data_IF_530827657462
#
_entry.id   IF_530827657462
#
_cell.length_a   1.000
_cell.length_b   1.000
_cell.length_c   1.000
_cell.angle_alpha   90.00
_cell.angle_beta   90.00
_cell.angle_gamma   90.00
#
_symmetry.space_group_name_H-M   'P 1'
#
loop_
_entity.id
_entity.type
_entity.pdbx_description
1 polymer ?
#
# COMPACT_ATOMS: atom_id res chain seq x y z
N UNK A 1 -27.64 16.86 -25.55
CA UNK A 1 -27.25 17.06 -24.18
C UNK A 1 -26.46 15.61 -24.20
N UNK A 2 -25.23 15.22 -24.78
CA UNK A 2 -24.44 14.23 -24.02
C UNK A 2 -24.39 13.95 -22.62
N UNK A 3 -25.22 12.82 -22.07
CA UNK A 3 -25.31 12.55 -20.76
C UNK A 3 -24.30 12.00 -20.18
N UNK A 4 -23.56 12.86 -19.72
CA UNK A 4 -21.54 13.05 -18.85
C UNK A 4 -22.14 11.02 -18.25
N UNK A 5 -22.03 9.97 -18.91
CA UNK A 5 -22.03 9.12 -17.99
C UNK A 5 -21.12 8.90 -16.60
N UNK A 6 -21.39 8.86 -15.68
CA UNK A 6 -20.23 8.59 -14.38
C UNK A 6 -19.26 7.85 -14.92
N UNK A 7 -17.85 7.84 -15.00
CA UNK A 7 -17.07 6.70 -15.28
C UNK A 7 -17.18 5.52 -14.10
N UNK A 8 -17.93 5.68 -13.07
CA UNK A 8 -18.09 4.43 -12.04
C UNK A 8 -19.06 3.49 -12.71
N UNK A 9 -20.36 4.12 -13.53
CA UNK A 9 -20.82 3.61 -14.16
C UNK A 9 -20.53 2.57 -15.34
N UNK A 10 -19.58 3.44 -15.92
CA UNK A 10 -19.49 2.60 -17.41
C UNK A 10 -17.98 1.32 -16.93
N UNK A 11 -17.13 1.85 -15.90
CA UNK A 11 -16.59 0.33 -15.23
C UNK A 11 -17.04 -0.42 -14.77
N UNK A 12 -18.74 -0.38 -13.84
CA UNK A 12 -19.28 -1.52 -13.88
C UNK A 12 -19.72 -1.85 -14.97
N UNK A 13 -20.29 -1.31 -15.75
CA UNK A 13 -21.01 -2.40 -17.14
C UNK A 13 -19.78 -3.24 -17.48
N UNK A 14 -18.17 -2.55 -17.84
CA UNK A 14 -17.42 -3.10 -18.72
C UNK A 14 -16.54 -4.72 -17.64
N UNK A 15 -16.99 -4.43 -16.18
CA UNK A 15 -16.16 -5.38 -15.36
C UNK A 15 -17.55 -6.33 -15.33
N UNK A 16 -18.83 -6.02 -15.00
CA UNK A 16 -19.68 -6.99 -15.16
C UNK A 16 -19.74 -8.32 -16.08
N UNK A 17 -19.58 -7.38 -17.53
CA UNK A 17 -19.90 -8.19 -18.74
C UNK A 17 -18.22 -9.26 -18.57
N UNK A 18 -17.08 -8.63 -18.09
CA UNK A 18 -15.82 -9.12 -17.66
C UNK A 18 -15.88 -10.50 -17.00
N UNK A 19 -17.14 -10.78 -16.00
CA UNK A 19 -17.22 -11.61 -15.09
C UNK A 19 -17.95 -12.95 -15.46
N UNK A 20 -18.80 -12.55 -16.74
CA UNK A 20 -19.42 -13.59 -17.48
C UNK A 20 -18.33 -13.73 -18.55
N UNK A 21 -17.97 -13.68 -19.37
CA UNK A 21 -16.68 -13.54 -20.15
C UNK A 21 -15.77 -13.31 -20.40
N UNK A 22 -14.60 -13.59 -20.86
CA UNK A 22 -13.41 -13.50 -20.51
C UNK A 22 -12.84 -11.56 -21.88
N UNK A 23 -12.29 -10.88 -21.59
CA UNK A 23 -11.94 -9.90 -22.22
C UNK A 23 -10.31 -9.81 -22.42
N UNK A 24 -10.04 -10.03 -23.35
CA UNK A 24 -8.68 -9.65 -24.23
C UNK A 24 -8.51 -8.36 -23.69
N UNK A 25 -9.23 -7.43 -24.04
CA UNK A 25 -8.82 -6.31 -24.15
C UNK A 25 -8.51 -5.54 -22.83
N UNK A 26 -8.42 -6.06 -21.60
CA UNK A 26 -8.17 -6.04 -20.22
C UNK A 26 -6.93 -6.59 -19.73
N UNK A 27 -6.56 -7.37 -20.46
CA UNK A 27 -5.47 -8.23 -20.15
C UNK A 27 -3.88 -7.96 -20.32
N UNK A 28 -3.35 -7.68 -19.34
CA UNK A 28 -1.58 -7.07 -19.34
C UNK A 28 -1.51 -8.84 -19.18
N UNK A 29 -0.08 -8.86 -19.70
CA UNK A 29 0.69 -10.14 -19.39
C UNK A 29 1.32 -10.17 -18.63
N UNK A 30 0.89 -10.90 -17.40
CA UNK A 30 1.53 -11.25 -16.09
C UNK A 30 2.15 -12.68 -15.79
N UNK A 31 3.12 -12.62 -15.55
CA UNK A 31 4.16 -13.64 -15.21
C UNK A 31 3.64 -14.12 -13.65
N UNK A 32 2.70 -14.89 -13.45
CA UNK A 32 2.19 -16.12 -11.84
C UNK A 32 3.30 -16.64 -11.88
N UNK A 33 3.46 -17.08 -10.63
CA UNK A 33 3.87 -18.66 -10.40
C UNK A 33 3.20 -19.56 -10.64
N UNK A 34 3.35 -20.34 -11.67
CA UNK A 34 2.63 -21.62 -12.11
C UNK A 34 1.85 -22.76 -10.88
N UNK A 35 3.04 -22.79 -10.06
CA UNK A 35 2.42 -23.38 -9.10
C UNK A 35 1.34 -22.85 -7.57
N UNK A 36 1.72 -21.68 -7.58
CA UNK A 36 0.24 -21.24 -6.99
C UNK A 36 -1.13 -21.45 -7.72
N UNK A 37 -0.85 -20.90 -9.08
CA UNK A 37 -2.74 -21.19 -9.97
C UNK A 37 -2.91 -22.45 -10.04
N UNK A 38 -2.43 -23.31 -9.68
CA UNK A 38 -2.70 -24.96 -9.56
C UNK A 38 -4.13 -25.16 -8.82
N UNK A 39 -3.92 -24.89 -8.07
CA UNK A 39 -5.41 -24.97 -6.94
C UNK A 39 -6.31 -23.70 -7.39
N UNK A 40 -6.28 -22.94 -7.97
CA UNK A 40 -7.42 -21.68 -8.59
C UNK A 40 -7.70 -22.41 -10.00
N UNK A 41 -9.40 -22.40 -9.35
CA UNK A 41 -10.35 -23.13 -10.07
C UNK A 41 -10.52 -22.16 -11.77
N UNK A 42 -10.22 -22.77 -12.66
CA UNK A 42 -9.64 -22.16 -14.16
C UNK A 42 -11.03 -20.19 -14.52
N UNK A 43 -11.99 -20.79 -14.17
CA UNK A 43 -12.70 -19.54 -13.96
C UNK A 43 -12.89 -17.94 -13.37
N UNK A 44 -11.63 -18.44 -12.20
CA UNK A 44 -11.06 -17.14 -11.85
C UNK A 44 -10.13 -16.79 -12.95
N UNK A 45 -9.21 -17.83 -13.19
CA UNK A 45 -7.98 -17.24 -13.60
C UNK A 45 -7.98 -16.47 -15.19
N UNK A 46 -9.45 -17.57 -15.85
CA UNK A 46 -9.34 -16.38 -17.11
C UNK A 46 -10.43 -15.26 -16.71
N UNK A 47 -11.29 -14.51 -15.83
CA UNK A 47 -11.62 -13.86 -15.65
C UNK A 47 -11.30 -12.79 -14.86
N UNK A 48 -9.94 -12.74 -14.27
CA UNK A 48 -8.85 -11.59 -13.56
C UNK A 48 -8.56 -10.97 -14.29
N UNK A 49 -8.16 -9.56 -14.19
CA UNK A 49 -7.34 -7.92 -15.34
C UNK A 49 -6.67 -7.71 -14.29
N UNK A 50 -5.49 -8.05 -14.50
CA UNK A 50 -4.25 -6.84 -13.49
C UNK A 50 -3.22 -7.01 -14.64
N UNK A 51 -2.27 -5.80 -14.21
CA UNK A 51 -0.86 -5.52 -14.84
C UNK A 51 0.05 -6.32 -13.90
N UNK A 52 0.41 -6.79 -12.87
CA UNK A 52 1.30 -7.07 -12.05
C UNK A 52 1.04 -8.11 -11.05
N UNK A 53 2.03 -8.57 -10.29
CA UNK A 53 1.70 -9.50 -9.20
C UNK A 53 2.72 -9.12 -7.72
N UNK A 54 1.30 -8.39 -6.90
CA UNK A 54 1.29 -7.81 -5.74
C UNK A 54 1.65 -8.65 -4.56
N UNK A 55 1.21 -10.61 -4.88
CA UNK A 55 1.37 -11.06 -4.18
C UNK A 55 2.80 -11.66 -3.55
N UNK A 56 4.19 -11.85 -4.77
CA UNK A 56 5.72 -12.25 -4.66
C UNK A 56 6.21 -11.57 -3.32
N UNK A 57 5.00 -10.00 -2.55
CA UNK A 57 5.65 -9.64 -1.88
C UNK A 57 5.34 -9.74 -0.35
N UNK A 58 4.38 -10.72 -0.44
CA UNK A 58 3.48 -11.28 0.59
C UNK A 58 4.63 -12.45 1.78
N UNK A 59 4.09 -12.00 2.74
CA UNK A 59 4.93 -12.78 4.10
C UNK A 59 3.97 -13.75 4.89
N UNK A 60 4.29 -15.03 5.55
CA UNK A 60 3.79 -15.58 6.01
C UNK A 60 2.47 -15.12 7.25
N UNK A 61 1.65 -15.84 7.70
CA UNK A 61 0.84 -14.86 8.67
C UNK A 61 0.49 -13.53 8.44
N UNK A 62 0.59 -12.47 7.72
CA UNK A 62 0.41 -11.49 7.46
C UNK A 62 -1.22 -11.62 7.06
N UNK A 63 -1.90 -10.20 7.52
CA UNK A 63 -3.08 -10.59 7.18
C UNK A 63 -3.67 -8.91 5.91
N UNK A 64 -3.95 -9.76 5.05
CA UNK A 64 -4.07 -8.85 3.31
C UNK A 64 -4.93 -8.63 3.48
N UNK A 65 -4.76 -7.42 2.73
CA UNK A 65 -6.45 -6.52 2.00
C UNK A 65 -6.35 -6.48 0.45
N UNK A 66 -7.23 -6.78 -0.39
CA UNK A 66 -6.99 -6.68 -1.87
C UNK A 66 -7.81 -6.49 -2.13
N UNK A 67 -7.32 -4.95 -2.80
CA UNK A 67 -8.15 -3.60 -2.76
C UNK A 67 -8.64 -4.11 -4.73
N UNK A 68 -10.42 -3.83 -4.92
CA UNK A 68 -10.98 -4.20 -6.15
C UNK A 68 -10.24 -5.88 -6.63
N UNK A 69 -10.61 -7.36 -5.50
CA UNK A 69 -9.99 -8.01 -5.71
C UNK A 69 -10.88 -8.90 -6.75
N UNK A 70 -12.16 -8.64 -7.50
CA UNK A 70 -12.37 -8.72 -8.78
C UNK A 70 -12.56 -10.52 -8.42
N UNK A 71 -12.83 -11.45 -9.08
CA UNK A 71 -12.82 -13.06 -9.09
C UNK A 71 -12.08 -13.54 -8.11
N UNK A 72 -11.32 -12.95 -7.20
CA UNK A 72 -9.96 -13.34 -6.34
C UNK A 72 -9.27 -13.56 -6.60
N UNK A 73 -8.10 -14.03 -7.70
CA UNK A 73 -7.18 -14.46 -8.39
C UNK A 73 -6.30 -14.02 -7.24
N UNK A 74 -6.20 -12.90 -7.05
CA UNK A 74 -4.85 -12.52 -5.83
C UNK A 74 -4.99 -12.66 -4.74
N UNK A 75 -6.07 -12.59 -4.19
CA UNK A 75 -6.82 -13.48 -2.72
C UNK A 75 -6.16 -14.91 -2.70
N UNK A 76 -6.44 -15.67 -3.84
CA UNK A 76 -6.27 -17.26 -3.80
C UNK A 76 -4.84 -17.41 -3.41
N UNK A 77 -3.75 -16.66 -4.65
CA UNK A 77 -2.55 -16.72 -4.45
C UNK A 77 -1.73 -16.25 -3.00
N UNK A 78 -2.43 -15.05 -2.51
CA UNK A 78 -2.15 -14.78 -1.38
C UNK A 78 -2.36 -15.31 0.13
N UNK A 79 -3.21 -16.28 -0.32
CA UNK A 79 -3.93 -17.63 0.65
C UNK A 79 -2.39 -18.26 1.01
N UNK A 80 -2.32 -18.75 -0.65
CA UNK A 80 -1.06 -19.70 -0.18
C UNK A 80 0.33 -19.03 0.40
N UNK A 81 0.26 -17.70 -0.09
CA UNK A 81 2.04 -17.42 0.23
C UNK A 81 1.33 -17.33 1.79
N UNK A 82 0.62 -16.73 2.47
CA UNK A 82 0.50 -16.08 4.29
C UNK A 82 0.18 -17.20 4.83
N UNK A 83 -0.35 -18.90 4.37
CA UNK A 83 -0.68 -19.96 5.28
C UNK A 83 -1.81 -20.18 6.06
N UNK A 84 -2.03 -21.19 6.89
CA UNK A 84 -2.93 -21.54 7.26
C UNK A 84 -2.72 -19.59 8.96
N UNK A 85 -1.94 -19.37 9.13
CA UNK A 85 -2.16 -18.66 10.50
C UNK A 85 -2.47 -17.09 9.40
N UNK A 86 -2.37 -16.69 8.51
CA UNK A 86 -2.49 -15.38 7.67
C UNK A 86 -4.26 -15.01 7.44
N UNK A 87 -4.43 -14.32 6.92
CA UNK A 87 -5.43 -13.91 6.61
C UNK A 87 -5.92 -13.20 5.13
N UNK A 88 -6.73 -13.44 4.31
CA UNK A 88 -6.99 -12.62 3.46
C UNK A 88 -8.19 -12.04 2.72
N UNK A 89 -8.62 -10.72 2.70
CA UNK A 89 -9.81 -10.42 2.43
C UNK A 89 -9.97 -9.09 1.63
N UNK A 90 -10.45 -9.57 0.51
CA UNK A 90 -10.75 -9.18 -0.56
C UNK A 90 -12.09 -7.85 -0.65
N UNK A 91 -11.68 -7.12 -1.22
CA UNK A 91 -12.95 -5.91 -1.17
C UNK A 91 -13.11 -5.66 -2.60
N UNK A 92 -14.26 -5.88 -2.99
CA UNK A 92 -14.67 -5.66 -4.37
C UNK A 92 -16.11 -4.93 -4.92
N UNK A 93 -16.80 -3.60 -5.74
CA UNK A 93 -18.17 -3.51 -5.68
C UNK A 93 -18.81 -3.71 -6.27
N UNK A 94 -18.50 -4.86 -7.15
CA UNK A 94 -19.26 -5.91 -8.16
C UNK A 94 -19.28 -6.90 -7.53
N UNK A 95 -20.97 -7.17 -7.68
CA UNK A 95 -21.85 -8.44 -7.27
C UNK A 95 -21.27 -9.45 -7.86
N UNK A 96 -21.13 -9.24 -9.56
CA UNK A 96 -21.00 -10.25 -10.34
C UNK A 96 -19.32 -11.13 -10.23
N UNK A 97 -18.20 -10.17 -9.59
CA UNK A 97 -16.86 -10.40 -9.49
C UNK A 97 -17.05 -11.43 -7.59
N UNK A 98 -17.83 -10.73 -6.98
CA UNK A 98 -18.08 -11.22 -5.90
C UNK A 98 -18.38 -12.78 -5.71
N UNK A 99 -19.57 -13.34 -6.29
CA UNK A 99 -20.33 -14.21 -7.30
C UNK A 99 -19.40 -15.28 -7.31
N UNK A 100 -18.29 -15.07 -8.63
CA UNK A 100 -17.06 -15.85 -8.68
C UNK A 100 -16.03 -16.23 -7.25
N UNK A 101 -15.70 -15.28 -7.05
CA UNK A 101 -15.28 -15.49 -5.95
C UNK A 101 -15.81 -15.90 -4.46
N UNK A 102 -16.52 -15.65 -4.12
CA UNK A 102 -17.45 -16.50 -3.27
C UNK A 102 -17.57 -17.72 -3.13
N UNK A 103 -18.29 -18.38 -4.67
CA UNK A 103 -18.73 -19.23 -4.96
C UNK A 103 -17.05 -20.52 -4.79
N UNK A 104 -15.74 -19.62 -5.29
CA UNK A 104 -14.68 -20.51 -5.25
C UNK A 104 -13.74 -20.83 -4.12
N UNK A 105 -14.17 -19.73 -3.38
CA UNK A 105 -13.31 -20.03 -1.87
C UNK A 105 -13.48 -21.40 -1.42
N UNK A 106 -14.57 -21.90 -1.13
CA UNK A 106 -14.68 -22.90 -0.58
C UNK A 106 -13.97 -24.31 -0.93
N UNK A 107 -13.96 -23.89 -2.69
CA UNK A 107 -13.32 -24.93 -3.66
C UNK A 107 -11.63 -24.82 -2.84
N UNK A 108 -11.43 -23.74 -2.81
CA UNK A 108 -9.74 -23.03 -2.58
C UNK A 108 -9.62 -23.73 -1.35
N UNK A 109 -10.22 -23.59 -0.46
CA UNK A 109 -10.11 -23.89 1.22
C UNK A 109 -9.75 -25.20 0.72
N UNK A 110 -10.74 -26.26 0.54
CA UNK A 110 -10.71 -27.89 0.42
C UNK A 110 -9.02 -27.98 -0.42
N UNK A 111 -8.87 -27.77 -1.37
CA UNK A 111 -7.56 -27.77 -2.04
C UNK A 111 -6.46 -27.53 -0.83
N UNK A 112 -6.87 -26.11 -0.24
CA UNK A 112 -5.25 -25.78 0.54
C UNK A 112 -5.40 -26.70 1.94
N UNK A 113 -6.84 -27.16 2.30
CA UNK A 113 -6.79 -27.90 4.07
C UNK A 113 -7.38 -27.33 4.54
N UNK A 114 -7.32 -25.38 4.47
CA UNK A 114 -7.88 -24.68 5.60
C UNK A 114 -8.47 -23.40 4.61
N UNK A 115 -9.31 -22.89 5.57
CA UNK A 115 -9.70 -21.35 4.94
C UNK A 115 -9.58 -19.99 5.80
N UNK A 116 -8.68 -19.13 4.77
CA UNK A 116 -7.97 -17.87 5.36
C UNK A 116 -8.70 -16.94 4.45
N UNK A 117 -9.61 -16.74 3.25
CA UNK A 117 -10.05 -15.80 2.44
C UNK A 117 -11.77 -15.09 3.12
N UNK A 118 -11.40 -14.09 2.69
CA UNK A 118 -13.20 -13.64 2.91
C UNK A 118 -13.47 -12.05 1.81
N UNK A 119 -14.39 -12.33 1.35
CA UNK A 119 -14.81 -11.93 0.49
C UNK A 119 -16.05 -10.50 1.02
N UNK A 120 -15.92 -9.44 0.62
CA UNK A 120 -17.08 -7.99 1.11
C UNK A 120 -17.02 -7.22 0.14
N UNK A 121 -18.22 -6.76 -0.03
CA UNK A 121 -18.90 -5.27 -0.83
C UNK A 121 -18.64 -4.31 -0.18
N UNK A 122 -18.01 -3.47 -0.90
CA UNK A 122 -17.15 -2.28 -0.67
C UNK A 122 -16.86 -1.33 -1.87
N UNK A 123 -16.69 -0.17 -1.22
CA UNK A 123 -15.82 0.81 -2.23
C UNK A 123 -14.41 0.91 -1.82
N UNK A 124 -13.49 0.59 -2.53
CA UNK A 124 -11.88 0.90 -2.32
C UNK A 124 -11.72 2.26 -2.05
N UNK A 125 -12.28 3.29 -2.43
CA UNK A 125 -11.95 4.61 -1.65
C UNK A 125 -12.70 5.05 -0.50
N UNK A 126 -13.66 3.66 -0.01
CA UNK A 126 -14.83 4.13 0.97
C UNK A 126 -14.71 2.78 1.98
N UNK A 127 -13.71 2.13 2.63
CA UNK A 127 -13.26 0.80 3.62
C UNK A 127 -14.13 1.21 4.64
N UNK A 128 -14.70 2.13 5.03
CA UNK A 128 -15.23 2.22 6.06
C UNK A 128 -16.81 1.87 6.07
N UNK A 129 -17.25 1.83 4.67
CA UNK A 129 -18.78 1.55 4.20
C UNK A 129 -18.72 -0.03 4.08
N UNK A 130 -19.38 -0.49 4.73
CA UNK A 130 -20.02 -1.90 4.57
C UNK A 130 -21.44 -1.30 3.60
N UNK A 131 -21.19 -1.88 2.43
CA UNK A 131 -22.35 -1.86 1.23
C UNK A 131 -23.66 -2.96 1.31
N UNK A 132 -23.11 -4.20 2.05
CA UNK A 132 -24.02 -5.30 1.99
C UNK A 132 -24.90 -4.86 3.57
N UNK A 133 -24.36 -4.12 4.59
CA UNK A 133 -24.71 -4.00 5.97
C UNK A 133 -25.94 -2.91 5.27
N UNK A 134 -24.91 -1.90 4.51
CA UNK A 134 -26.09 -0.37 4.20
C UNK A 134 -27.65 -1.27 3.40
N UNK A 135 -27.15 -2.37 2.57
CA UNK A 135 -28.52 -2.46 1.59
C UNK A 135 -29.79 -3.63 2.26
N UNK A 136 -29.27 -4.41 3.61
CA UNK A 136 -29.82 -4.63 4.40
C UNK A 136 -30.59 -3.61 5.16
N UNK A 137 -30.21 -2.43 5.81
CA UNK A 137 -31.00 -1.33 6.40
C UNK A 137 -32.19 -0.92 5.98
N UNK A 138 -31.64 -0.75 4.42
CA UNK A 138 -32.21 0.57 3.01
C UNK A 138 -33.37 -0.54 3.05
N UNK A 139 -33.49 -1.85 3.03
CA UNK A 139 -34.72 -2.92 3.05
C UNK A 139 -35.58 -2.51 4.13
N UNK A 140 -35.33 -2.39 4.65
CA UNK A 140 -36.35 -2.20 6.03
C UNK A 140 -36.71 -0.61 6.08
N UNK A 141 -35.91 0.27 5.69
CA UNK A 141 -36.28 1.91 5.11
C UNK A 141 -35.97 2.34 3.86
N UNK A 142 -36.39 2.22 2.87
CA UNK A 142 -36.25 2.45 1.43
C UNK A 142 -36.50 4.25 1.27
N UNK A 143 -35.52 4.22 0.36
CA UNK A 143 -35.84 5.87 0.18
C UNK A 143 -36.36 6.04 -0.95
N UNK A 144 -37.41 6.59 -0.75
CA UNK A 144 -38.71 7.40 -1.34
C UNK A 144 -38.63 8.72 -1.60
N UNK A 145 -38.21 9.74 -0.78
CA UNK A 145 -38.48 10.77 -0.99
C UNK A 145 -36.97 11.37 -0.63
N UNK A 146 -36.63 12.74 -0.20
CA UNK A 146 -35.78 14.06 0.06
C UNK A 146 -35.38 13.29 1.41
N UNK A 147 -36.48 13.24 2.30
CA UNK A 147 -35.84 13.18 3.58
C UNK A 147 -35.58 11.77 4.78
N UNK A 148 -36.10 10.77 3.32
CA UNK A 148 -35.29 9.29 3.92
C UNK A 148 -34.43 9.17 2.81
N UNK A 149 -34.07 10.02 1.85
CA UNK A 149 -32.78 10.14 1.40
C UNK A 149 -31.29 10.71 2.69
N UNK A 150 -31.99 11.89 3.00
CA UNK A 150 -30.98 12.15 4.04
C UNK A 150 -30.82 11.61 5.52
N UNK A 151 -32.14 10.84 6.11
CA UNK A 151 -31.94 9.89 6.64
C UNK A 151 -30.84 8.53 6.45
N UNK A 152 -30.90 8.16 5.00
CA UNK A 152 -29.96 7.35 4.62
C UNK A 152 -28.33 7.65 4.63
N UNK A 153 -28.41 8.89 4.40
CA UNK A 153 -26.94 9.36 4.36
C UNK A 153 -26.47 9.52 6.03
N UNK A 154 -27.42 10.00 6.44
CA UNK A 154 -26.77 10.00 8.43
C UNK A 154 -26.63 8.28 9.05
N UNK A 155 -27.43 7.46 7.99
CA UNK A 155 -27.06 6.17 8.45
C UNK A 155 -26.11 5.38 7.88
N UNK A 156 -25.76 6.09 6.61
CA UNK A 156 -24.58 5.57 6.40
C UNK A 156 -23.04 6.30 7.16
N UNK A 157 -23.21 7.23 7.76
CA UNK A 157 -22.21 8.09 8.67
C UNK A 157 -21.89 7.00 9.43
N UNK A 158 -23.47 7.06 10.41
CA UNK A 158 -23.17 5.98 11.26
C UNK A 158 -22.75 4.34 11.00
N UNK A 159 -22.92 4.03 10.31
CA UNK A 159 -22.46 3.00 9.50
C UNK A 159 -20.72 2.90 9.96
N UNK A 160 -19.79 3.91 9.02
CA UNK A 160 -18.83 4.23 8.72
C UNK A 160 -17.86 4.30 10.16
N UNK A 161 -18.91 4.46 11.19
CA UNK A 161 -17.83 4.94 12.67
C UNK A 161 -18.05 3.99 13.64
N UNK A 162 -19.25 2.95 13.71
CA UNK A 162 -19.76 2.12 14.43
C UNK A 162 -19.55 0.90 13.51
N UNK A 163 -19.56 0.37 12.81
CA UNK A 163 -19.61 -1.16 11.97
C UNK A 163 -18.72 -0.71 10.51
N UNK A 164 -17.55 -0.10 10.45
CA UNK A 164 -16.63 0.07 9.35
C UNK A 164 -16.38 -1.32 8.84
N UNK A 165 -16.54 -1.49 7.27
CA UNK A 165 -16.18 -2.47 6.22
C UNK A 165 -14.53 -3.59 6.47
N UNK A 166 -13.57 -2.11 6.71
CA UNK A 166 -12.17 -2.46 7.52
C UNK A 166 -11.94 -1.19 8.36
N UNK A 167 -11.63 -2.22 9.46
CA UNK A 167 -11.51 -1.14 10.81
C UNK A 167 -10.06 -0.99 10.28
N UNK A 168 -9.81 0.20 11.37
CA UNK A 168 -8.50 1.02 10.85
C UNK A 168 -7.14 0.09 12.01
N UNK A 169 -6.02 0.49 11.91
CA UNK A 169 -5.25 -0.54 11.93
C UNK A 169 -5.18 -1.73 11.84
N UNK A 170 -5.88 -2.66 11.08
CA UNK A 170 -6.46 -4.01 11.64
C UNK A 170 -5.60 -4.81 9.81
N UNK A 171 -4.67 -3.83 9.64
CA UNK A 171 -3.99 -4.77 8.27
C UNK A 171 -2.75 -4.55 7.95
N UNK A 172 -1.88 -5.90 8.04
CA UNK A 172 -0.51 -5.96 7.78
C UNK A 172 -0.25 -5.45 6.43
N UNK A 173 -0.50 -5.82 5.41
CA UNK A 173 -0.37 -5.52 3.95
C UNK A 173 -1.38 -4.79 3.53
N UNK A 174 -1.79 -3.92 2.40
CA UNK A 174 -2.59 -3.91 1.50
C UNK A 174 -2.01 -3.69 0.08
N UNK A 175 -3.28 -4.30 -0.71
CA UNK A 175 -2.47 -4.71 -2.01
C UNK A 175 -3.51 -4.37 -2.97
N UNK A 176 -3.22 -4.24 -4.22
CA UNK A 176 -4.16 -3.78 -5.46
C UNK A 176 -3.44 -4.18 -6.94
N UNK A 177 -4.37 -4.67 -7.62
CA UNK A 177 -3.51 -4.96 -9.06
C UNK A 177 -4.74 -4.34 -10.29
N UNK A 178 -3.93 -3.06 -10.93
CA UNK A 178 -4.60 -2.31 -12.00
C UNK A 178 -6.19 -1.78 -11.24
N UNK A 179 -6.27 -0.88 -10.56
CA UNK A 179 -7.97 -0.91 -10.15
C UNK A 179 -7.92 0.25 -9.66
N UNK A 180 -6.81 1.19 -9.00
CA UNK A 180 -6.80 2.80 -8.53
C UNK A 180 -7.39 3.39 -9.63
N UNK A 181 -6.79 3.10 -10.63
CA UNK A 181 -7.10 3.87 -11.88
C UNK A 181 -8.03 4.15 -12.74
N UNK A 182 -9.33 3.49 -11.66
CA UNK A 182 -10.41 3.46 -12.27
C UNK A 182 -11.13 4.41 -11.54
N UNK A 183 -10.90 4.51 -10.80
CA UNK A 183 -11.54 5.44 -9.03
C UNK A 183 -11.28 7.39 -9.87
N UNK A 184 -12.29 7.70 -9.95
CA UNK A 184 -12.71 9.17 -10.06
C UNK A 184 -11.35 9.66 -9.20
N UNK A 185 -10.63 11.01 -10.26
CA UNK A 185 -9.51 11.82 -9.80
C UNK A 185 -10.20 12.67 -8.06
N UNK A 186 -11.29 13.02 -8.36
CA UNK A 186 -11.30 13.33 -6.90
C UNK A 186 -11.75 12.71 -5.63
N UNK A 187 -11.56 11.68 -6.19
CA UNK A 187 -11.46 10.19 -4.63
C UNK A 187 -10.49 9.62 -4.75
N UNK A 188 -9.08 9.85 -5.29
CA UNK A 188 -8.21 9.22 -4.85
C UNK A 188 -7.44 9.69 -3.98
N UNK A 189 -7.10 11.19 -3.24
CA UNK A 189 -6.81 11.71 -2.66
C UNK A 189 -7.42 10.42 -1.17
N UNK A 190 -8.70 10.06 -1.41
CA UNK A 190 -9.41 9.38 -0.05
C UNK A 190 -9.40 8.09 -0.75
N UNK A 191 -8.99 7.66 -1.41
CA UNK A 191 -8.18 6.09 -1.43
C UNK A 191 -7.04 6.02 -0.85
N UNK A 192 -5.96 6.67 -0.67
CA UNK A 192 -4.60 6.59 -0.32
C UNK A 192 -4.64 7.15 1.34
N UNK A 193 -5.65 8.01 1.99
CA UNK A 193 -6.37 8.52 3.24
C UNK A 193 -6.62 6.91 3.58
N UNK A 194 -7.39 6.14 3.11
CA UNK A 194 -8.01 4.66 3.07
C UNK A 194 -7.01 3.72 3.62
N UNK A 195 -6.23 3.44 2.55
CA UNK A 195 -5.15 2.37 2.88
C UNK A 195 -4.38 3.00 3.91
N UNK A 196 -3.88 4.05 4.30
CA UNK A 196 -2.90 4.28 5.28
C UNK A 196 -3.90 3.81 6.65
N UNK A 197 -5.19 4.43 6.70
CA UNK A 197 -5.96 4.40 7.95
C UNK A 197 -5.65 2.44 8.49
N UNK A 198 -6.37 2.35 7.57
CA UNK A 198 -6.55 0.44 7.64
C UNK A 198 -5.32 -0.14 7.72
N UNK A 199 -4.01 -0.01 7.58
CA UNK A 199 -3.02 -0.51 7.70
C UNK A 199 -2.41 -0.48 9.11
N UNK A 200 -1.85 -1.30 10.03
CA UNK A 200 -0.86 -1.20 11.24
C UNK A 200 -0.29 -0.35 11.08
N UNK A 201 0.06 0.32 12.17
CA UNK A 201 1.64 0.94 12.08
C UNK A 201 2.58 0.30 11.89
N UNK A 202 3.42 -0.13 10.92
CA UNK A 202 4.70 -1.06 10.65
C UNK A 202 3.96 -1.14 9.12
N UNK A 203 2.70 -1.75 9.19
CA UNK A 203 2.37 -2.50 7.82
C UNK A 203 2.39 -1.39 6.34
N UNK A 204 2.23 -2.26 5.13
CA UNK A 204 2.68 -1.53 3.99
C UNK A 204 1.83 -1.44 3.24
N UNK A 205 1.47 -0.98 1.89
CA UNK A 205 0.92 -0.48 0.80
C UNK A 205 1.70 -1.78 -0.32
N UNK A 206 1.48 -2.82 -1.07
CA UNK A 206 2.18 -3.09 -2.26
C UNK A 206 0.95 -2.56 -3.22
N UNK A 207 0.99 -2.09 -4.40
CA UNK A 207 0.03 -1.40 -5.69
C UNK A 207 1.47 -1.55 -6.40
N UNK A 208 0.54 -2.35 -7.41
CA UNK A 208 0.53 -2.60 -8.76
C UNK A 208 -0.72 -1.96 -9.96
N UNK A 209 -0.07 -0.64 -11.01
CA UNK A 209 -1.23 -0.26 -11.08
C UNK A 209 -0.32 0.01 -12.63
N UNK A 210 -0.75 0.80 -13.50
CA UNK A 210 -0.45 1.54 -14.56
C UNK A 210 -0.33 2.83 -14.59
N UNK A 211 0.64 3.58 -14.64
CA UNK A 211 1.42 4.45 -14.65
C UNK A 211 1.39 5.05 -15.93
N UNK A 212 1.51 6.43 -16.47
CA UNK A 212 2.46 7.03 -17.69
C UNK A 212 3.57 7.81 -17.72
N UNK A 213 4.03 8.06 -18.62
CA UNK A 213 5.03 9.01 -18.98
C UNK A 213 4.90 10.45 -18.91
N UNK A 214 3.86 10.64 -19.64
CA UNK A 214 3.44 12.07 -19.61
C UNK A 214 1.66 12.33 -18.74
N UNK A 215 1.52 13.72 -17.97
CA UNK A 215 -0.17 13.98 -18.26
C UNK A 215 -1.14 13.63 -19.13
N UNK A 216 -1.81 13.07 -18.52
CA UNK A 216 -2.97 12.54 -19.50
C UNK A 216 -4.28 13.35 -19.99
N UNK A 217 -4.56 14.21 -21.16
CA UNK A 217 -5.50 14.95 -21.44
C UNK A 217 -6.96 14.73 -21.09
N UNK A 218 -7.32 16.18 -20.70
CA UNK A 218 -8.99 15.97 -20.15
C UNK A 218 -9.75 14.84 -21.63
N UNK A 219 -8.98 15.36 -22.72
CA UNK A 219 -10.19 14.52 -23.70
C UNK A 219 -10.04 12.95 -23.70
N UNK A 220 -8.59 12.37 -23.49
CA UNK A 220 -8.83 11.70 -23.27
C UNK A 220 -9.09 11.02 -21.74
N UNK A 221 -8.99 11.34 -20.94
CA UNK A 221 -10.17 11.61 -19.60
C UNK A 221 -11.39 11.51 -20.16
N UNK A 222 -11.79 11.66 -20.85
CA UNK A 222 -13.19 11.83 -21.14
C UNK A 222 -13.66 10.44 -21.56
N UNK A 223 -12.54 9.74 -22.33
CA UNK A 223 -13.37 8.45 -23.22
C UNK A 223 -13.25 7.21 -22.32
N UNK A 224 -14.91 6.97 -21.85
CA UNK A 224 -15.61 6.07 -21.37
C UNK A 224 -14.57 4.31 -21.24
N UNK A 225 -14.12 4.29 -22.73
CA UNK A 225 -13.26 2.72 -23.54
C UNK A 225 -11.95 2.83 -22.87
N UNK A 226 -11.00 4.16 -23.13
CA UNK A 226 -9.87 4.28 -22.12
C UNK A 226 -10.14 4.33 -20.54
N UNK A 227 -10.78 4.99 -20.13
CA UNK A 227 -11.13 4.69 -18.72
C UNK A 227 -11.66 3.68 -18.06
N UNK A 228 -12.34 2.83 -18.59
CA UNK A 228 -12.54 1.76 -18.06
C UNK A 228 -11.32 0.25 -18.24
N UNK A 229 -10.31 0.69 -19.46
CA UNK A 229 -9.16 0.10 -19.65
C UNK A 229 -8.01 0.76 -19.32
N UNK A 230 -8.24 1.15 -17.60
CA UNK A 230 -7.33 1.82 -17.14
C UNK A 230 -5.92 2.53 -17.46
N UNK A 231 -6.27 3.37 -18.93
CA UNK A 231 -5.68 4.06 -19.25
C UNK A 231 -5.28 5.33 -18.88
N UNK A 232 -6.82 6.00 -18.82
CA UNK A 232 -7.15 7.43 -19.18
C UNK A 232 -7.46 8.26 -17.66
N UNK A 233 -7.56 7.16 -16.71
CA UNK A 233 -7.09 7.44 -15.28
C UNK A 233 -5.64 7.31 -15.02
N UNK A 234 -4.66 6.53 -15.34
CA UNK A 234 -3.70 6.96 -14.81
C UNK A 234 -2.63 7.87 -14.78
N UNK A 235 -1.91 7.69 -13.06
CA UNK A 235 -1.60 8.79 -12.90
C UNK A 235 -0.18 8.66 -13.91
N UNK A 236 0.71 10.35 -13.47
CA UNK A 236 1.97 9.58 -14.03
C UNK A 236 2.64 9.00 -13.29
N UNK A 237 4.33 8.50 -13.56
CA UNK A 237 5.35 7.90 -12.59
C UNK A 237 5.50 8.56 -11.75
N UNK A 238 5.72 10.09 -11.58
CA UNK A 238 5.82 10.93 -10.06
C UNK A 238 4.46 10.69 -8.95
N UNK A 239 3.68 11.54 -9.77
CA UNK A 239 2.71 11.71 -9.42
C UNK A 239 1.90 10.43 -8.71
N UNK A 240 2.09 9.51 -9.34
CA UNK A 240 2.10 8.16 -8.41
C UNK A 240 2.43 8.08 -7.05
N UNK A 241 4.00 8.54 -7.04
CA UNK A 241 4.35 8.50 -5.45
C UNK A 241 4.22 9.63 -4.94
N UNK A 242 3.85 10.72 -5.30
CA UNK A 242 3.78 11.55 -4.58
C UNK A 242 1.97 11.53 -3.84
N UNK A 243 1.06 10.47 -4.30
CA UNK A 243 -0.29 10.34 -3.88
C UNK A 243 0.20 9.69 -2.42
N UNK A 244 1.44 9.10 -2.65
CA UNK A 244 1.39 8.09 -1.32
C UNK A 244 2.36 8.97 0.31
N UNK A 245 3.11 9.80 -0.53
CA UNK A 245 3.92 11.02 0.48
C UNK A 245 2.54 11.64 0.91
N UNK A 246 1.29 12.18 -0.28
CA UNK A 246 0.32 13.31 0.59
C UNK A 246 -0.20 12.13 1.58
N UNK A 247 -0.52 11.19 1.52
CA UNK A 247 -1.13 10.47 2.62
C UNK A 247 -0.23 10.18 3.76
N UNK A 248 0.82 10.33 3.37
CA UNK A 248 1.64 10.15 4.38
C UNK A 248 2.63 8.85 4.68
N UNK A 249 2.60 8.44 3.92
CA UNK A 249 3.32 7.35 4.02
C UNK A 249 4.97 7.13 3.75
N UNK A 250 6.06 6.47 4.16
CA UNK A 250 6.94 6.70 4.13
C UNK A 250 7.82 5.37 3.36
N UNK A 251 9.32 5.56 3.28
CA UNK A 251 10.01 4.69 2.90
C UNK A 251 9.35 4.32 1.31
N UNK A 252 9.16 5.14 0.62
CA UNK A 252 7.71 4.80 -0.67
C UNK A 252 9.49 4.70 -1.73
N UNK A 253 9.15 3.28 -2.65
CA UNK A 253 10.25 2.68 -2.89
C UNK A 253 9.58 1.82 -4.69
N UNK A 254 9.52 2.02 -5.47
CA UNK A 254 9.41 1.19 -6.88
C UNK A 254 10.14 -0.32 -6.50
N UNK A 255 9.35 -1.06 -6.76
CA UNK A 255 10.02 -2.33 -6.56
C UNK A 255 9.96 -2.79 -8.09
N UNK A 256 9.20 -2.88 -8.93
CA UNK A 256 9.08 -3.00 -10.46
C UNK A 256 8.63 -1.82 -11.03
N UNK A 257 9.28 -1.91 -12.52
CA UNK A 257 8.63 -0.65 -13.25
C UNK A 257 9.52 -1.68 -14.70
N UNK A 258 8.46 -1.94 -15.78
CA UNK A 258 8.18 -2.59 -17.02
C UNK A 258 9.08 -1.68 -17.99
N UNK A 259 10.34 -1.72 -18.54
CA UNK A 259 11.34 -1.28 -19.13
C UNK A 259 9.93 -0.67 -20.65
N UNK A 260 9.51 -1.42 -21.30
CA UNK A 260 8.81 -1.31 -22.45
C UNK A 260 7.58 -1.03 -22.20
N UNK A 261 6.66 -0.02 -22.59
CA UNK A 261 5.21 0.40 -22.45
C UNK A 261 4.49 -0.82 -22.68
N UNK A 262 3.23 -1.22 -22.11
CA UNK A 262 2.40 -2.11 -22.02
C UNK A 262 1.01 -1.31 -23.35
N UNK A 263 1.28 -0.14 -23.19
CA UNK A 263 0.54 0.65 -24.59
C UNK A 263 1.09 1.90 -24.79
N UNK A 264 1.18 2.42 -25.57
CA UNK A 264 1.52 3.65 -26.28
C UNK A 264 -0.03 4.38 -26.81
N UNK A 265 -0.79 5.52 -26.67
CA UNK A 265 -1.92 6.08 -26.74
C UNK A 265 -1.41 6.97 -27.20
N UNK A 266 -1.73 7.98 -28.38
CA UNK A 266 -1.64 9.72 -28.75
C UNK A 266 -0.22 9.51 -28.08
N UNK A 267 0.71 9.05 -28.25
CA UNK A 267 2.34 9.66 -28.31
C UNK A 267 2.52 9.02 -26.37
N UNK A 268 1.84 9.07 -25.68
CA UNK A 268 1.49 8.48 -24.04
C UNK A 268 2.31 7.16 -24.13
N UNK A 269 2.97 7.05 -23.03
CA UNK A 269 3.24 5.75 -22.78
C UNK A 269 2.84 5.04 -21.53
N UNK A 270 1.87 3.91 -21.39
CA UNK A 270 1.66 3.33 -20.43
C UNK A 270 2.20 2.30 -19.97
N UNK A 271 2.81 1.82 -18.63
CA UNK A 271 3.81 0.99 -18.32
C UNK A 271 2.98 0.40 -16.79
N UNK A 272 3.34 -0.63 -16.66
CA UNK A 272 2.96 -1.34 -15.38
C UNK A 272 4.36 -0.54 -14.20
N UNK A 273 4.09 -0.06 -12.88
CA UNK A 273 4.87 -0.37 -11.91
C UNK A 273 4.59 -0.82 -10.31
N UNK A 274 5.14 -1.18 -9.84
CA UNK A 274 4.36 -1.67 -8.88
C UNK A 274 5.21 -1.19 -7.87
N UNK A 275 4.61 -0.25 -6.67
CA UNK A 275 5.00 0.57 -5.11
C UNK A 275 4.53 -0.32 -3.83
N UNK A 276 5.95 0.04 -3.12
CA UNK A 276 5.96 -0.31 -2.15
C UNK A 276 6.40 0.83 -0.94
N UNK A 277 5.53 1.23 0.12
CA UNK A 277 5.23 2.41 0.79
C UNK A 277 4.45 1.57 2.59
N UNK A 278 5.05 2.14 3.30
CA UNK A 278 4.88 2.04 4.36
C UNK A 278 4.17 2.80 5.82
N UNK A 279 3.35 2.94 6.59
CA UNK A 279 2.64 3.21 7.55
C UNK A 279 3.21 3.58 8.94
N UNK A 280 3.59 4.46 9.35
CA UNK A 280 4.83 4.57 10.69
C UNK A 280 5.05 5.98 10.98
N UNK A 281 5.04 7.19 10.19
CA UNK A 281 5.51 8.33 10.82
C UNK A 281 4.54 9.06 11.96
N UNK A 282 3.46 8.56 12.18
CA UNK A 282 2.48 8.92 13.01
C UNK A 282 3.20 9.12 14.23
N UNK A 283 2.50 10.01 15.07
CA UNK A 283 3.29 10.36 16.59
C UNK A 283 4.07 11.32 16.97
N UNK A 284 4.11 11.41 18.34
CA UNK A 284 5.39 12.23 18.59
C UNK A 284 6.84 12.51 18.36
N UNK A 285 7.58 13.36 18.50
CA UNK A 285 8.78 13.50 17.93
C UNK A 285 9.57 13.55 20.30
N UNK A 286 10.26 12.44 20.19
CA UNK A 286 11.21 12.69 21.16
C UNK A 286 12.61 12.54 21.47
N UNK A 287 13.09 13.35 21.99
CA UNK A 287 14.56 13.66 21.99
C UNK A 287 15.26 12.38 22.62
N UNK A 288 15.91 11.31 22.81
CA UNK A 288 16.60 10.06 23.72
C UNK A 288 18.52 10.20 23.33
N UNK A 289 18.93 11.52 23.12
CA UNK A 289 19.95 11.22 22.67
C UNK A 289 20.73 10.53 21.28
N UNK A 290 19.98 9.55 20.57
CA UNK A 290 19.64 8.65 19.57
C UNK A 290 20.57 9.58 18.27
N UNK A 291 21.45 8.99 17.16
CA UNK A 291 22.13 9.56 15.96
C UNK A 291 22.23 8.18 15.28
N UNK A 292 22.03 8.76 13.98
CA UNK A 292 22.58 7.68 12.53
C UNK A 292 22.98 8.55 12.07
N UNK A 293 24.24 7.37 11.29
CA UNK A 293 25.25 7.68 10.26
C UNK A 293 25.05 7.35 8.88
N UNK A 294 24.34 8.17 7.80
CA UNK A 294 24.08 7.37 6.63
C UNK A 294 25.61 7.17 6.20
N UNK A 295 25.52 5.55 5.87
CA UNK A 295 26.82 4.95 5.21
C UNK A 295 27.25 4.83 3.43
N UNK A 296 26.17 5.26 2.90
CA UNK A 296 26.26 5.69 1.36
C UNK A 296 25.62 4.77 0.49
N UNK A 297 25.45 4.30 -0.48
CA UNK A 297 26.66 5.20 -1.66
C UNK A 297 26.74 7.12 -1.61
N UNK A 298 25.12 7.13 -1.49
CA UNK A 298 25.41 8.67 -2.31
C UNK A 298 26.00 9.82 -1.70
N UNK A 299 26.24 10.76 -1.99
CA UNK A 299 26.94 11.72 -1.19
C UNK A 299 25.85 12.15 -0.27
N UNK A 300 24.91 12.25 -0.65
CA UNK A 300 23.77 12.66 0.59
C UNK A 300 22.44 12.09 -0.11
N UNK A 301 21.69 12.12 0.93
CA UNK A 301 20.18 11.45 0.69
C UNK A 301 18.82 12.83 1.37
N UNK A 302 17.86 12.62 1.22
CA UNK A 302 16.42 13.04 1.79
C UNK A 302 15.70 11.90 2.17
N UNK A 303 15.39 11.93 3.20
CA UNK A 303 14.18 10.97 3.65
C UNK A 303 12.44 11.68 3.34
N UNK A 304 11.58 10.65 3.60
CA UNK A 304 10.07 11.44 2.96
C UNK A 304 9.40 12.65 3.98
N UNK A 305 10.48 12.75 4.97
CA UNK A 305 10.22 14.38 6.26
C UNK A 305 11.35 15.42 5.75
N UNK A 306 12.33 14.68 4.80
CA UNK A 306 12.63 15.94 4.31
C UNK A 306 14.35 16.31 5.34
N UNK A 307 14.62 15.02 6.02
CA UNK A 307 15.62 14.80 6.67
C UNK A 307 17.06 15.08 5.77
N UNK A 308 18.00 15.69 5.62
CA UNK A 308 18.91 15.89 4.93
C UNK A 308 20.54 15.14 5.45
N UNK A 309 20.77 14.10 4.61
CA UNK A 309 21.92 13.34 5.87
C UNK A 309 23.02 13.01 4.59
N UNK A 310 24.30 13.64 4.56
CA UNK A 310 25.52 13.31 4.41
C UNK A 310 26.01 12.16 4.61
N UNK A 311 26.80 11.46 3.91
CA UNK A 311 27.47 9.73 4.19
C UNK A 311 28.59 10.33 5.53
N UNK A 312 28.53 9.31 6.09
CA UNK A 312 29.75 9.37 7.20
C UNK A 312 29.00 10.48 8.33
N UNK A 313 28.12 11.57 8.21
CA UNK A 313 28.02 12.71 9.39
C UNK A 313 27.17 11.98 10.41
N UNK A 314 26.90 12.29 11.17
CA UNK A 314 26.79 12.25 12.24
C UNK A 314 25.42 12.75 13.03
N UNK A 315 23.95 12.64 12.57
CA UNK A 315 22.89 13.10 12.50
C UNK A 315 22.37 12.53 13.92
N UNK A 316 21.43 13.76 14.42
CA UNK A 316 20.57 13.66 15.53
C UNK A 316 18.87 13.33 14.93
N UNK A 317 18.34 12.59 15.19
CA UNK A 317 17.00 12.04 15.10
C UNK A 317 15.89 11.61 16.20
N UNK A 318 14.96 11.71 16.04
CA UNK A 318 13.78 10.93 17.34
C UNK A 318 13.72 10.08 17.59
N UNK A 319 13.51 9.76 18.44
CA UNK A 319 12.96 8.27 18.72
C UNK A 319 12.52 7.47 17.67
N UNK A 320 11.34 7.95 16.86
CA UNK A 320 10.07 7.38 16.26
C UNK A 320 11.36 7.74 14.73
N UNK A 321 11.67 8.36 14.50
CA UNK A 321 12.84 7.85 13.23
C UNK A 321 13.95 7.06 13.47
N UNK A 322 14.20 7.10 14.45
CA UNK A 322 15.54 6.25 14.86
C UNK A 322 14.80 4.38 14.99
N UNK A 323 13.73 4.17 15.23
CA UNK A 323 13.39 3.44 15.13
C UNK A 323 12.35 2.66 14.06
N UNK A 324 12.06 3.67 13.15
CA UNK A 324 11.90 3.67 11.85
C UNK A 324 13.07 3.16 10.83
N UNK A 325 13.76 3.97 11.04
CA UNK A 325 15.26 3.28 9.82
C UNK A 325 16.10 2.70 10.84
N UNK A 326 15.25 1.66 11.91
CA UNK A 326 15.48 0.17 12.25
C UNK A 326 15.50 -0.92 11.41
N UNK A 327 14.02 -0.81 10.54
CA UNK A 327 13.54 -1.88 9.53
C UNK A 327 13.71 -1.21 8.06
N UNK A 328 13.08 -2.27 7.62
CA UNK A 328 13.31 -2.21 6.13
C UNK A 328 12.23 -0.40 5.48
N UNK A 329 12.63 -0.03 4.58
CA UNK A 329 13.74 -0.65 3.63
C UNK A 329 14.99 0.15 4.19
N UNK A 330 15.33 1.49 5.23
CA UNK A 330 16.02 1.78 5.81
C UNK A 330 17.28 1.33 6.33
N UNK A 331 17.51 -0.20 6.91
CA UNK A 331 18.16 -0.42 7.89
C UNK A 331 19.55 -0.59 7.04
N UNK A 332 19.54 -1.00 6.25
CA UNK A 332 20.89 -1.33 5.21
C UNK A 332 21.73 -0.02 5.32
N UNK A 333 21.62 1.03 4.92
CA UNK A 333 22.00 2.20 4.96
C UNK A 333 22.24 3.00 5.70
N UNK A 334 21.85 2.83 6.92
CA UNK A 334 22.34 3.67 8.39
C UNK A 334 23.12 2.61 9.51
N UNK A 335 24.30 3.53 10.34
CA UNK A 335 24.90 3.00 11.63
C UNK A 335 23.61 3.57 12.83
N UNK A 336 23.75 2.91 13.16
CA UNK A 336 22.98 3.14 14.82
C UNK A 336 23.60 3.53 15.87
N UNK A 337 23.74 4.79 16.34
CA UNK A 337 24.12 5.31 17.65
C UNK A 337 23.29 5.36 18.85
N UNK A 338 23.68 4.37 19.48
CA UNK A 338 22.92 4.18 20.98
C UNK A 338 23.32 5.59 21.98
N UNK A 339 22.70 6.22 23.03
CA UNK A 339 23.97 6.94 23.70
C UNK A 339 23.70 5.60 25.16
N UNK A 340 24.90 6.18 25.83
CA UNK A 340 25.84 5.30 26.98
C UNK A 340 24.79 5.30 27.90
N UNK A 341 23.91 6.19 28.37
CA UNK A 341 22.51 6.41 28.91
C UNK A 341 21.24 6.14 28.80
N UNK A 342 20.65 5.01 28.45
CA UNK A 342 19.30 5.23 27.95
C UNK A 342 18.43 6.43 28.68
N UNK A 343 17.84 7.00 27.80
CA UNK A 343 16.92 8.13 28.32
C UNK A 343 15.27 7.15 28.05
N UNK A 344 14.50 6.98 29.26
CA UNK A 344 13.07 6.02 29.14
C UNK A 344 12.50 7.25 27.91
N UNK A 345 11.48 6.55 27.65
CA UNK A 345 10.54 7.42 26.77
C UNK A 345 9.64 8.72 26.96
N UNK A 346 9.46 8.06 28.06
CA UNK A 346 8.70 9.02 29.86
C UNK A 346 9.46 10.40 30.38
N UNK A 347 10.51 10.33 30.11
CA UNK A 347 11.52 11.27 30.52
C UNK A 347 11.78 12.55 29.91
N UNK A 348 12.07 11.85 28.31
CA UNK A 348 12.55 12.23 27.20
C UNK A 348 11.43 13.36 26.29
N UNK A 349 12.28 14.18 26.52
CA UNK A 349 12.05 16.06 25.88
C UNK A 349 11.24 15.76 24.44
N UNK A 350 10.69 16.84 24.38
CA UNK A 350 10.33 16.86 22.64
C UNK A 350 11.16 16.82 21.51
N UNK A 351 11.67 16.29 20.65
CA UNK A 351 12.64 16.38 19.94
C UNK A 351 11.62 17.83 18.64
N UNK A 352 13.26 18.47 17.89
CA UNK A 352 12.27 19.54 16.64
C UNK A 352 13.07 18.86 15.76
N UNK A 353 11.78 18.21 15.09
CA UNK A 353 12.30 17.41 13.50
C UNK A 353 11.98 18.19 12.62
N UNK A 354 12.11 19.88 12.85
CA UNK A 354 11.62 20.64 11.54
C UNK A 354 13.06 20.79 11.10
N UNK A 355 14.02 20.58 11.24
CA UNK A 355 15.29 21.00 10.85
C UNK A 355 16.12 19.56 11.14
N UNK A 356 16.87 19.41 10.03
CA UNK A 356 18.31 18.25 10.25
C UNK A 356 19.47 19.17 11.04
N UNK A 357 20.04 18.43 12.08
CA UNK A 357 21.26 18.82 13.08
C UNK A 357 22.11 17.66 13.09
N UNK A 358 23.33 17.96 13.24
CA UNK A 358 24.22 16.82 13.54
C UNK A 358 24.21 16.28 14.99
N UNK A 359 24.62 15.64 15.68
CA UNK A 359 24.69 14.64 16.91
C UNK A 359 26.41 15.15 17.42
N UNK A 360 26.92 16.05 18.38
CA UNK A 360 28.03 16.05 18.52
C UNK A 360 28.81 14.32 19.18
N UNK A 361 29.31 14.10 19.16
CA UNK A 361 29.19 12.50 20.39
C UNK A 361 29.53 12.69 21.61
N UNK A 362 29.96 13.87 22.16
CA UNK A 362 29.39 14.10 23.45
C UNK A 362 27.90 13.90 24.25
N UNK A 363 27.54 14.22 23.23
CA UNK A 363 25.91 14.21 23.34
C UNK A 363 25.03 12.45 23.82
N UNK A 364 25.94 11.72 22.94
CA UNK A 364 25.45 10.53 22.79
C UNK A 364 26.53 9.82 24.28
N UNK A 365 27.30 9.71 24.47
CA UNK A 365 28.27 9.56 25.39
C UNK A 365 28.36 10.14 26.83
N UNK A 366 27.38 11.33 27.06
CA UNK A 366 27.75 12.23 28.21
C UNK A 366 28.70 13.30 28.03
N UNK A 367 28.99 14.16 28.54
CA UNK A 367 29.48 15.18 28.47
C UNK A 367 30.89 14.98 29.29
N UNK A 368 30.91 14.46 30.52
CA UNK A 368 31.93 13.54 31.28
C UNK A 368 32.61 12.53 30.88
N UNK A 369 32.46 12.09 29.78
CA UNK A 369 32.89 10.48 29.20
C UNK A 369 34.50 10.84 28.64
N UNK A 370 35.19 10.33 29.92
CA UNK A 370 36.74 10.21 29.85
C UNK A 370 37.30 8.60 29.69
N UNK A 371 36.51 8.24 29.41
CA UNK A 371 37.35 6.02 29.27
C UNK A 371 38.38 6.03 28.48
N UNK A 372 38.98 5.59 29.24
CA UNK A 372 40.49 4.87 28.06
C UNK A 372 40.37 3.08 27.83
N UNK A 373 40.08 3.14 27.07
CA UNK A 373 40.47 1.99 26.45
C UNK A 373 42.13 1.59 25.45
N UNK A 374 43.21 0.58 26.22
CA UNK A 374 44.17 0.42 25.60
C UNK A 374 43.67 -0.28 24.46
N UNK A 375 43.81 -0.64 23.42
CA UNK A 375 44.09 -1.91 22.35
C UNK A 375 44.76 -2.61 22.87
N UNK A 376 43.80 -4.04 23.36
CA UNK A 376 44.57 -4.89 23.72
C UNK A 376 45.48 -5.43 22.63
N UNK A 377 46.51 -5.60 22.80
CA UNK A 377 47.83 -6.15 21.58
C UNK A 377 47.21 -7.40 20.92
N UNK A 378 46.26 -7.53 20.12
CA UNK A 378 46.00 -8.60 19.22
C UNK A 378 45.42 -8.18 17.87
N UNK A 379 46.31 -7.25 17.42
CA UNK A 379 46.28 -7.20 16.05
C UNK A 379 46.80 -7.95 15.25
N UNK A 380 46.78 -8.90 14.49
CA UNK A 380 47.22 -10.00 13.65
C UNK A 380 47.92 -10.79 14.22
N UNK A 381 48.15 -12.10 14.72
CA UNK A 381 48.42 -13.49 14.63
C UNK A 381 48.10 -14.24 13.88
N UNK A 382 49.40 -13.85 12.73
CA UNK A 382 49.27 -14.13 11.12
C UNK A 382 49.41 -13.61 10.12
N UNK A 383 50.75 -12.97 9.70
CA UNK A 383 50.93 -11.90 8.54
C UNK A 383 49.94 -12.23 7.61
N UNK A 384 49.37 -10.82 7.13
CA UNK A 384 49.34 -10.01 6.09
C UNK A 384 48.26 -8.93 6.88
N UNK A 385 48.87 -8.03 7.21
CA UNK A 385 48.22 -6.72 7.66
C UNK A 385 48.95 -5.80 6.92
N UNK A 386 48.86 -5.40 5.64
CA UNK A 386 49.38 -4.09 4.83
C UNK A 386 48.70 -3.58 3.71
#
# INVERSE_FOLDING_TARGET
>A
MIEATRKETVVRQRYAAGAKERSEKLCCPVDYDAEYLRIIPQEVIERDYGCGDPSRYLHEGETVLDLGSGTGKICFIAAQVVGPNGKVIGVDMMDEMLEVARRNAPVVAERLGYANTEFRKGRIQDLALDLELLDRQLKDSPITNAASFLAADELAEELRVKHPLIASDSIDVVVSNCVLNLVEPKSKRQLFDEILRVLKKGGRAVICDIVSDEEVPEEMQSDPELWSGCISGALTEDGFLQEFEHAGFYGIQILKRDAEPWRTVQGIEFRSVTIEAFKGKQGKCFERNQAVIYRGPFKEVLDDDNHRMERGKRYAVCDKTYNLYKKAPYREFFEFVNPIVDIPLVEARRFDCSRTSLRHPKETKGQDYSATTEANGKCCDGGACC
#
